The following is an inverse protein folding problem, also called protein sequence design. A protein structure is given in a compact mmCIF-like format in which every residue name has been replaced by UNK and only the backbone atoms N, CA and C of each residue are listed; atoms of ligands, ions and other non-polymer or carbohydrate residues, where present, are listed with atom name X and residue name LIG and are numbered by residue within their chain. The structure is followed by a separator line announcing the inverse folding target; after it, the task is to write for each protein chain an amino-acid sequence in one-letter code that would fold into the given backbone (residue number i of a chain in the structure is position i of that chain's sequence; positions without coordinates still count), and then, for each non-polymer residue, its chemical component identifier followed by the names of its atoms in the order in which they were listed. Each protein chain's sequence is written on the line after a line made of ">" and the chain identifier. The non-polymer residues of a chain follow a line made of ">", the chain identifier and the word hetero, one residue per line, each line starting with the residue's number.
data_IF_701500234660
#
_entry.id   IF_701500234660
#
_cell.length_a   1.000
_cell.length_b   1.000
_cell.length_c   1.000
_cell.angle_alpha   90.00
_cell.angle_beta   90.00
_cell.angle_gamma   90.00
#
_symmetry.space_group_name_H-M   'P 1'
#
loop_
_entity.id
_entity.type
_entity.pdbx_description
1 polymer ?
#
# COMPACT_ATOMS: atom_id res chain seq x y z
N UNK A 1 0.04 -2.81 -20.82
CA UNK A 1 0.99 -1.73 -20.29
C UNK A 1 0.17 -0.32 -20.14
N UNK A 2 0.64 0.07 -18.71
CA UNK A 2 -0.13 0.95 -17.53
C UNK A 2 0.62 2.83 -18.28
N UNK A 3 1.70 2.90 -19.68
CA UNK A 3 2.28 3.74 -19.67
C UNK A 3 1.34 4.83 -20.40
N UNK A 4 1.54 5.72 -20.91
CA UNK A 4 1.24 6.73 -22.33
C UNK A 4 1.06 6.11 -23.11
N UNK A 5 0.03 6.59 -24.00
CA UNK A 5 -0.27 6.04 -25.31
C UNK A 5 0.36 6.98 -26.44
N UNK A 6 0.99 6.77 -27.51
CA UNK A 6 1.16 7.60 -28.67
C UNK A 6 -0.15 8.49 -29.21
N UNK A 7 0.35 9.97 -29.53
CA UNK A 7 -0.50 10.71 -29.76
C UNK A 7 -1.61 11.02 -29.07
N UNK A 8 -1.46 10.64 -27.39
CA UNK A 8 -2.68 10.46 -26.47
C UNK A 8 -3.39 12.10 -25.92
N UNK A 9 -4.14 12.41 -26.20
CA UNK A 9 -5.37 13.71 -25.98
C UNK A 9 -4.69 14.00 -24.50
N UNK A 10 -4.69 15.12 -23.96
CA UNK A 10 -4.11 15.53 -22.81
C UNK A 10 -4.83 15.53 -21.68
N UNK A 11 -6.56 15.48 -21.92
CA UNK A 11 -6.98 14.68 -20.79
C UNK A 11 -7.70 13.88 -20.75
N UNK A 12 -7.54 12.36 -21.90
CA UNK A 12 -7.18 10.98 -21.01
C UNK A 12 -5.71 10.78 -21.41
N UNK A 13 -5.09 11.32 -21.11
CA UNK A 13 -3.47 11.15 -20.64
C UNK A 13 -3.54 11.17 -18.74
N UNK A 14 -4.50 12.48 -18.62
CA UNK A 14 -4.74 12.80 -17.45
C UNK A 14 -5.27 11.60 -16.84
N UNK A 15 -6.46 10.91 -17.46
CA UNK A 15 -7.25 10.12 -16.66
C UNK A 15 -6.61 8.67 -15.99
N UNK A 16 -5.98 8.49 -17.59
CA UNK A 16 -4.74 6.65 -17.43
C UNK A 16 -3.84 7.30 -16.59
N UNK A 17 -3.47 8.84 -16.07
CA UNK A 17 -2.44 8.90 -14.93
C UNK A 17 -2.71 8.69 -13.69
N UNK A 18 -4.21 9.27 -13.48
CA UNK A 18 -4.57 8.74 -11.84
C UNK A 18 -5.18 6.94 -12.54
N UNK A 19 -5.47 6.53 -12.97
CA UNK A 19 -6.06 5.23 -13.08
C UNK A 19 -4.13 4.56 -12.80
N UNK A 20 -3.56 4.64 -13.29
CA UNK A 20 -1.86 4.31 -13.37
C UNK A 20 -1.13 4.72 -11.46
N UNK A 21 -2.17 5.88 -10.81
CA UNK A 21 -1.47 6.12 -9.30
C UNK A 21 -1.85 4.84 -8.72
N UNK A 22 -2.44 4.25 -8.91
CA UNK A 22 -3.07 3.20 -8.26
C UNK A 22 -2.03 1.88 -8.06
N UNK A 23 -1.03 2.26 -8.97
CA UNK A 23 -0.08 1.40 -8.97
C UNK A 23 1.23 1.78 -7.87
N UNK A 24 1.31 1.12 -7.02
CA UNK A 24 2.48 1.00 -6.49
C UNK A 24 3.68 0.77 -6.74
N UNK A 25 4.13 -0.16 -7.14
CA UNK A 25 4.99 -0.85 -8.22
C UNK A 25 6.33 0.34 -8.20
N UNK A 26 7.25 -0.29 -7.99
CA UNK A 26 8.48 0.43 -8.31
C UNK A 26 8.63 2.02 -8.10
N UNK A 27 7.83 2.14 -7.18
CA UNK A 27 7.83 3.85 -6.93
C UNK A 27 7.12 4.90 -7.42
N UNK A 28 5.56 3.87 -8.04
CA UNK A 28 4.76 4.93 -8.81
C UNK A 28 5.74 4.93 -9.92
N UNK A 29 6.59 3.76 -10.92
CA UNK A 29 6.59 4.27 -12.23
C UNK A 29 5.70 4.14 -13.24
N UNK A 30 4.48 3.73 -13.07
CA UNK A 30 3.50 3.82 -14.21
C UNK A 30 3.05 4.68 -14.37
N UNK A 31 2.75 5.01 -12.90
CA UNK A 31 2.07 6.75 -12.93
C UNK A 31 3.72 8.07 -13.46
N UNK A 32 4.96 7.68 -12.92
CA UNK A 32 5.75 8.75 -12.98
C UNK A 32 6.14 8.47 -14.83
N UNK A 33 5.32 7.55 -15.69
CA UNK A 33 5.77 7.62 -17.09
C UNK A 33 4.77 9.00 -17.44
N UNK A 34 3.77 9.32 -17.23
CA UNK A 34 2.85 9.95 -17.71
C UNK A 34 3.88 11.66 -17.81
N UNK A 35 4.73 11.68 -16.79
CA UNK A 35 4.77 12.79 -16.25
C UNK A 35 6.36 13.06 -17.36
N UNK A 36 6.71 14.42 -17.12
CA UNK A 36 8.26 14.87 -17.70
C UNK A 36 9.37 14.92 -16.79
N UNK A 37 10.46 14.57 -17.29
CA UNK A 37 11.26 14.13 -16.71
C UNK A 37 11.68 14.61 -15.42
N UNK A 38 11.50 16.14 -15.64
CA UNK A 38 11.86 16.72 -14.07
C UNK A 38 10.86 16.69 -13.39
N UNK A 39 9.56 16.49 -13.95
CA UNK A 39 8.35 16.47 -12.90
C UNK A 39 8.46 15.26 -12.03
N UNK A 40 8.78 14.20 -12.54
CA UNK A 40 8.97 12.67 -12.31
C UNK A 40 10.17 12.54 -11.12
N UNK A 41 11.24 13.54 -11.49
CA UNK A 41 12.13 12.94 -10.70
C UNK A 41 11.69 14.18 -9.40
N UNK A 42 10.77 15.01 -9.46
CA UNK A 42 10.85 16.17 -7.97
C UNK A 42 9.71 15.32 -7.38
N UNK A 43 8.45 14.49 -7.89
CA UNK A 43 7.31 13.82 -7.56
C UNK A 43 7.71 13.06 -5.78
N UNK A 44 7.28 13.56 -5.28
CA UNK A 44 7.61 13.24 -3.71
C UNK A 44 6.31 12.95 -3.06
N UNK A 45 5.36 11.84 -3.42
CA UNK A 45 4.19 11.90 -2.89
C UNK A 45 3.91 11.91 -1.19
N UNK A 46 3.56 11.99 -0.75
CA UNK A 46 3.15 11.66 0.86
C UNK A 46 2.65 10.29 1.15
N UNK A 47 3.23 9.35 1.87
CA UNK A 47 3.22 8.33 1.92
C UNK A 47 1.52 8.10 1.98
N UNK A 48 1.07 8.88 2.77
CA UNK A 48 -1.05 8.81 2.82
C UNK A 48 -1.51 8.93 1.66
N UNK A 49 -2.37 7.82 1.10
CA UNK A 49 -2.96 7.86 -0.06
C UNK A 49 -4.24 8.39 -0.36
N UNK A 50 -4.74 9.45 -0.51
CA UNK A 50 -6.04 10.10 -0.89
C UNK A 50 -6.82 8.93 -1.29
N UNK A 51 -8.45 8.62 -0.98
CA UNK A 51 -9.43 7.93 -1.72
C UNK A 51 -10.62 8.98 -1.79
N UNK A 52 -10.83 9.09 -3.00
CA UNK A 52 -11.90 9.73 -3.28
C UNK A 52 -12.56 9.36 -4.13
N UNK A 53 -14.31 9.26 -3.64
CA UNK A 53 -15.43 8.64 -4.77
C UNK A 53 -15.03 8.78 -6.32
N UNK A 54 -14.90 9.85 -6.78
CA UNK A 54 -15.03 9.71 -8.50
C UNK A 54 -13.96 11.19 -8.77
N UNK A 55 -13.09 11.05 -9.70
CA UNK A 55 -12.48 12.57 -10.08
C UNK A 55 -13.43 13.08 -11.25
N UNK A 56 -13.38 14.63 -11.58
CA UNK A 56 -13.93 15.59 -12.37
C UNK A 56 -12.43 16.25 -12.76
N UNK A 57 -12.46 15.94 -14.10
CA UNK A 57 -10.77 16.59 -15.14
C UNK A 57 -11.69 17.79 -16.27
N UNK A 58 -11.65 18.88 -15.18
CA UNK A 58 -12.26 20.35 -16.43
C UNK A 58 -11.03 20.86 -16.93
N UNK A 59 -11.30 21.18 -18.05
CA UNK A 59 -9.78 22.26 -18.52
C UNK A 59 -10.10 23.45 -18.26
N UNK A 60 -8.74 24.13 -17.65
CA UNK A 60 -8.60 25.32 -16.93
C UNK A 60 -8.21 26.41 -18.41
N UNK A 61 -9.23 26.93 -19.28
CA UNK A 61 -8.81 27.56 -20.30
C UNK A 61 -8.30 29.21 -19.98
N UNK A 62 -8.57 29.42 -18.68
CA UNK A 62 -7.66 30.76 -18.27
C UNK A 62 -6.88 30.77 -17.43
N UNK A 63 -5.99 29.36 -17.51
CA UNK A 63 -4.68 29.49 -17.15
C UNK A 63 -3.74 28.88 -17.84
N UNK A 64 -4.93 28.82 -18.88
CA UNK A 64 -3.81 27.84 -20.57
C UNK A 64 -2.88 29.55 -21.42
N UNK A 65 -2.22 29.95 -20.43
CA UNK A 65 -1.63 31.27 -20.74
C UNK A 65 0.01 31.49 -21.42
N UNK A 66 0.41 30.34 -21.32
CA UNK A 66 1.90 29.71 -21.71
C UNK A 66 1.42 28.75 -23.24
N UNK A 67 2.16 29.37 -24.01
CA UNK A 67 1.96 28.83 -25.87
C UNK A 67 2.55 27.27 -25.68
N UNK A 68 1.60 26.20 -25.94
CA UNK A 68 2.12 24.99 -26.05
C UNK A 68 1.43 24.16 -24.56
N UNK A 69 1.25 24.56 -23.54
CA UNK A 69 0.65 24.56 -22.46
C UNK A 69 -0.99 23.97 -22.63
N UNK A 70 -1.26 23.16 -21.48
CA UNK A 70 -2.59 22.76 -21.01
C UNK A 70 -2.16 22.39 -19.51
N UNK A 71 -3.81 23.26 -19.04
CA UNK A 71 -4.35 23.01 -17.58
C UNK A 71 -5.51 22.83 -17.28
N UNK A 72 -5.64 21.91 -16.57
CA UNK A 72 -6.70 21.01 -15.74
C UNK A 72 -6.85 21.28 -14.57
N UNK A 73 -8.17 21.67 -13.66
CA UNK A 73 -8.74 21.55 -12.74
C UNK A 73 -9.06 20.09 -12.55
N UNK A 74 -8.74 19.38 -11.51
CA UNK A 74 -9.20 18.10 -11.07
C UNK A 74 -9.95 17.73 -9.61
N UNK A 75 -10.92 17.45 -9.38
CA UNK A 75 -11.47 17.50 -8.00
C UNK A 75 -12.45 16.10 -8.24
N UNK A 76 -12.31 15.58 -6.71
CA UNK A 76 -12.82 14.81 -6.40
C UNK A 76 -13.23 15.14 -4.56
N UNK A 77 -14.61 14.49 -4.48
CA UNK A 77 -14.60 14.11 -2.65
C UNK A 77 -14.07 12.95 -1.93
N UNK A 78 -13.25 13.34 -0.97
CA UNK A 78 -12.20 12.36 -0.29
C UNK A 78 -13.08 11.96 0.70
N UNK A 79 -13.22 10.60 0.70
CA UNK A 79 -14.02 9.60 1.39
C UNK A 79 -13.37 8.46 2.79
N UNK A 80 -11.92 8.82 2.30
CA UNK A 80 -10.72 8.11 2.82
C UNK A 80 -9.29 8.31 2.76
N UNK A 81 -9.09 8.05 3.69
CA UNK A 81 -7.21 7.71 3.31
C UNK A 81 -6.89 6.40 3.50
N UNK A 82 -5.38 5.99 3.01
CA UNK A 82 -4.70 4.61 3.22
C UNK A 82 -3.55 5.32 3.77
N UNK A 83 -3.26 4.91 5.00
CA UNK A 83 -2.00 5.04 5.64
C UNK A 83 -1.17 3.94 5.15
N UNK A 84 0.81 4.19 5.35
CA UNK A 84 1.58 3.18 5.09
C UNK A 84 0.84 1.96 5.91
N UNK A 85 1.42 0.79 4.99
CA UNK A 85 0.79 -0.42 5.51
C UNK A 85 -0.64 -0.70 4.84
N UNK A 86 -1.35 0.35 4.49
CA UNK A 86 -2.66 -0.17 3.67
C UNK A 86 -4.10 -0.31 4.84
N UNK A 87 -3.62 0.64 5.50
CA UNK A 87 -4.75 0.82 6.77
C UNK A 87 -6.00 2.12 6.40
N UNK A 88 -6.98 1.63 6.39
CA UNK A 88 -7.62 2.48 5.75
C UNK A 88 -8.55 3.73 6.73
N UNK A 89 -8.76 4.35 7.05
CA UNK A 89 -9.41 5.70 7.63
C UNK A 89 -10.42 6.44 6.96
N UNK A 90 -11.42 6.76 7.30
CA UNK A 90 -12.67 7.31 6.93
C UNK A 90 -12.64 9.13 6.90
N UNK A 91 -12.92 9.36 6.00
CA UNK A 91 -12.37 10.99 5.59
C UNK A 91 -13.36 11.79 4.87
N UNK A 92 -13.60 12.76 5.32
CA UNK A 92 -14.58 13.99 4.94
C UNK A 92 -14.02 15.11 4.45
N UNK A 93 -13.93 15.69 2.60
CA UNK A 93 -13.47 16.96 2.64
C UNK A 93 -13.12 16.69 0.89
N UNK A 94 -12.65 17.53 0.59
CA UNK A 94 -12.45 18.25 -1.46
C UNK A 94 -10.76 17.75 -1.27
N UNK A 95 -10.59 17.06 -2.69
CA UNK A 95 -9.31 17.37 -3.59
C UNK A 95 -10.04 18.00 -4.31
N UNK A 96 -8.85 19.06 -4.91
CA UNK A 96 -8.93 20.32 -5.63
C UNK A 96 -7.27 20.14 -6.32
N UNK A 97 -7.15 19.94 -7.69
CA UNK A 97 -5.76 20.30 -7.87
C UNK A 97 -5.56 21.18 -9.52
N UNK A 98 -4.98 21.95 -9.13
CA UNK A 98 -4.67 22.44 -10.69
C UNK A 98 -3.47 21.66 -11.27
N UNK A 99 -3.22 20.99 -12.71
CA UNK A 99 -2.28 19.95 -13.46
C UNK A 99 -2.35 20.68 -14.58
N UNK A 100 -0.74 21.34 -14.87
CA UNK A 100 -0.23 21.54 -16.04
C UNK A 100 0.44 20.54 -16.69
N UNK A 101 0.33 20.47 -17.96
CA UNK A 101 0.50 19.87 -18.64
C UNK A 101 1.54 20.67 -20.06
N UNK A 102 2.59 19.82 -20.71
CA UNK A 102 3.09 20.19 -21.53
C UNK A 102 3.33 19.30 -22.71
N UNK A 103 4.29 19.80 -24.03
CA UNK A 103 4.55 18.51 -24.85
C UNK A 103 5.84 18.79 -24.83
N UNK A 104 6.29 17.32 -25.15
CA UNK A 104 7.40 16.46 -24.86
C UNK A 104 7.46 15.79 -26.22
N UNK A 105 8.79 16.64 -27.60
CA UNK A 105 8.66 15.50 -28.98
C UNK A 105 7.48 15.24 -29.06
N UNK A 106 6.72 16.39 -28.78
CA UNK A 106 4.99 16.50 -29.72
C UNK A 106 4.09 15.77 -28.90
N UNK A 107 4.56 14.77 -27.69
CA UNK A 107 3.95 14.58 -26.76
C UNK A 107 3.28 15.03 -25.51
N UNK A 108 2.04 14.79 -25.12
CA UNK A 108 1.81 15.38 -23.73
C UNK A 108 2.44 14.93 -22.60
N UNK A 109 2.74 15.39 -21.62
CA UNK A 109 3.31 15.11 -20.62
C UNK A 109 2.94 16.18 -19.49
N UNK A 110 2.63 15.62 -18.31
CA UNK A 110 2.17 16.52 -16.94
C UNK A 110 3.75 17.39 -16.64
N UNK A 111 3.22 18.31 -16.40
CA UNK A 111 4.99 19.30 -15.90
C UNK A 111 4.51 19.54 -14.74
N UNK A 112 3.56 19.77 -14.06
CA UNK A 112 3.29 20.33 -12.69
C UNK A 112 2.09 19.81 -12.02
N UNK A 113 2.23 19.37 -11.04
CA UNK A 113 0.85 18.36 -9.75
C UNK A 113 1.57 18.02 -8.61
N UNK A 114 0.52 18.31 -7.48
CA UNK A 114 0.32 18.26 -6.45
C UNK A 114 1.28 16.92 -5.31
N UNK A 115 1.85 16.97 -4.97
CA UNK A 115 2.37 15.75 -3.85
C UNK A 115 2.14 15.07 -3.23
N UNK A 116 1.19 14.46 -4.03
CA UNK A 116 0.38 13.48 -3.49
C UNK A 116 -0.21 12.45 -4.27
N UNK A 117 -0.38 10.86 -3.74
CA UNK A 117 -1.62 9.73 -4.37
C UNK A 117 -2.98 10.12 -4.49
N UNK A 118 -3.79 10.23 -5.23
CA UNK A 118 -5.19 10.06 -4.91
C UNK A 118 -5.67 8.59 -6.19
N UNK A 119 -6.66 7.97 -5.24
CA UNK A 119 -6.74 7.12 -6.06
C UNK A 119 -8.96 7.23 -5.97
N UNK A 120 -9.26 6.64 -6.97
CA UNK A 120 -10.73 6.58 -6.96
C UNK A 120 -11.35 5.44 -6.28
N UNK A 121 -12.37 5.62 -5.68
CA UNK A 121 -12.65 3.77 -4.83
C UNK A 121 -12.71 3.14 -5.95
N UNK A 122 -13.91 3.21 -7.24
CA UNK A 122 -13.20 1.78 -8.02
C UNK A 122 -11.88 1.45 -8.43
N UNK A 123 -10.84 2.41 -8.69
CA UNK A 123 -9.66 1.71 -9.09
C UNK A 123 -8.81 0.96 -7.55
N UNK A 124 -9.36 1.48 -6.30
CA UNK A 124 -8.95 1.08 -4.68
C UNK A 124 -9.47 -0.73 -4.95
N UNK A 125 -11.15 -0.63 -5.42
CA UNK A 125 -11.79 -1.97 -5.51
C UNK A 125 -11.23 -2.90 -6.51
N UNK A 126 -10.58 -2.34 -7.37
CA UNK A 126 -10.13 -3.12 -8.59
C UNK A 126 -8.71 -3.68 -8.27
N UNK A 127 -7.70 -3.02 -7.86
CA UNK A 127 -6.47 -2.91 -7.63
C UNK A 127 -5.85 -3.61 -6.14
N UNK A 128 -6.76 -2.92 -5.23
CA UNK A 128 -6.44 -3.53 -3.70
C UNK A 128 -7.27 -5.11 -3.20
N UNK A 129 -7.02 -5.44 -2.39
CA UNK A 129 -7.36 -6.56 -1.60
C UNK A 129 -7.41 -6.06 -0.14
N UNK A 130 -8.68 -6.19 0.74
CA UNK A 130 -8.55 -6.05 2.18
C UNK A 130 -7.77 -7.67 2.75
N UNK A 131 -7.04 -7.59 3.52
CA UNK A 131 -6.39 -8.66 4.21
C UNK A 131 -6.38 -8.59 5.81
N UNK A 132 -6.39 -9.19 6.68
CA UNK A 132 -6.63 -8.62 7.73
C UNK A 132 -5.41 -9.84 8.70
N UNK A 133 -5.00 -8.77 9.74
CA UNK A 133 -3.25 -9.04 10.54
C UNK A 133 -4.39 -9.60 11.38
N UNK A 134 -3.70 -9.99 12.35
CA UNK A 134 -4.21 -10.54 13.73
C UNK A 134 -3.58 -10.54 15.16
N UNK A 135 -3.59 -9.85 16.48
CA UNK A 135 -2.71 -9.01 16.84
C UNK A 135 -3.64 -9.88 18.37
N UNK A 136 -2.81 -10.28 19.28
CA UNK A 136 -3.64 -10.14 20.27
C UNK A 136 -4.29 -8.99 21.33
N UNK A 137 -5.54 -9.24 21.60
CA UNK A 137 -5.22 -7.78 22.46
C UNK A 137 -4.63 -7.67 24.12
N UNK A 138 -4.67 -6.51 24.77
CA UNK A 138 -3.88 -6.30 25.77
C UNK A 138 -3.70 -7.42 26.91
N UNK A 139 -5.22 -8.15 27.02
CA UNK A 139 -4.89 -9.29 27.72
C UNK A 139 -4.29 -10.46 27.64
N UNK A 140 -3.80 -10.67 26.00
CA UNK A 140 -3.61 -12.03 25.83
C UNK A 140 -3.86 -13.10 25.13
N UNK A 141 -5.36 -13.07 25.30
CA UNK A 141 -6.19 -14.07 25.40
C UNK A 141 -6.88 -14.39 24.66
N UNK A 142 -7.29 -13.34 23.21
CA UNK A 142 -7.92 -13.24 22.10
C UNK A 142 -7.49 -12.21 21.06
N UNK A 143 -7.58 -12.99 20.07
CA UNK A 143 -7.57 -11.63 18.77
C UNK A 143 -8.01 -11.20 18.32
N UNK A 144 -7.49 -9.59 17.56
CA UNK A 144 -8.42 -8.82 17.12
C UNK A 144 -7.25 -8.46 15.87
N UNK A 145 -8.61 -8.24 14.93
CA UNK A 145 -8.15 -8.28 13.22
C UNK A 145 -7.68 -6.92 13.36
N UNK A 146 -7.10 -6.20 12.38
CA UNK A 146 -6.50 -4.97 11.66
C UNK A 146 -6.69 -5.43 10.36
N UNK A 147 -7.75 -4.68 9.49
CA UNK A 147 -7.82 -4.63 8.11
C UNK A 147 -6.99 -4.10 7.39
N UNK A 148 -6.02 -4.61 6.81
CA UNK A 148 -5.32 -3.61 5.46
C UNK A 148 -5.66 -3.85 4.01
N UNK A 149 -5.52 -2.79 3.56
CA UNK A 149 -5.49 -2.56 1.39
C UNK A 149 -4.57 -3.04 1.15
N UNK A 150 -4.24 -3.82 0.57
CA UNK A 150 -2.91 -4.13 -0.20
C UNK A 150 -2.95 -4.23 -1.64
N UNK A 151 -2.16 -3.49 -2.29
CA UNK A 151 -2.52 -3.90 -3.77
C UNK A 151 -1.96 -5.16 -4.48
N UNK A 152 -2.63 -5.47 -5.64
CA UNK A 152 -2.53 -6.75 -5.90
C UNK A 152 -0.96 -6.60 -6.86
N UNK A 153 -0.62 -8.00 -7.32
CA UNK A 153 0.85 -8.10 -8.17
C UNK A 153 1.95 -7.23 -7.91
N UNK A 154 2.01 -7.49 -6.47
CA UNK A 154 3.75 -6.91 -5.97
C UNK A 154 4.43 -8.18 -5.62
N UNK A 155 4.91 -8.34 -4.12
CA UNK A 155 5.83 -9.59 -3.68
C UNK A 155 4.99 -10.17 -3.17
N UNK A 156 5.06 -11.08 -2.61
CA UNK A 156 4.34 -12.71 -2.10
C UNK A 156 3.45 -12.08 -1.11
N UNK A 157 2.44 -12.46 -0.86
CA UNK A 157 1.53 -12.02 -0.21
C UNK A 157 1.80 -12.62 1.10
N UNK A 158 2.10 -13.57 1.54
CA UNK A 158 2.98 -13.64 2.53
C UNK A 158 3.87 -12.94 3.44
N UNK A 159 5.01 -12.61 2.23
CA UNK A 159 5.80 -11.84 2.84
C UNK A 159 5.98 -10.62 3.14
N UNK A 160 4.57 -9.89 2.09
CA UNK A 160 4.18 -9.09 2.90
C UNK A 160 3.23 -8.64 4.27
N UNK A 161 2.64 -9.83 4.11
CA UNK A 161 1.70 -9.47 5.56
C UNK A 161 2.95 -10.07 6.92
N UNK A 162 3.63 -11.02 6.44
CA UNK A 162 4.29 -10.98 7.55
C UNK A 162 5.44 -9.82 8.36
N UNK A 163 5.28 -8.90 7.24
CA UNK A 163 6.34 -7.76 6.99
C UNK A 163 5.96 -7.15 8.08
N UNK A 164 4.38 -6.64 7.63
CA UNK A 164 2.91 -5.82 8.48
C UNK A 164 2.94 -6.65 9.74
N UNK A 165 2.75 -7.90 10.12
CA UNK A 165 2.61 -8.46 10.98
C UNK A 165 3.80 -7.44 12.47
N UNK A 166 4.76 -8.17 11.38
CA UNK A 166 6.49 -7.63 12.40
C UNK A 166 6.12 -6.04 12.76
N UNK A 167 5.70 -5.46 12.09
CA UNK A 167 5.77 -3.39 12.47
C UNK A 167 4.89 -3.61 13.24
N UNK A 168 3.89 -4.15 13.42
CA UNK A 168 2.77 -4.32 14.33
C UNK A 168 1.23 -3.59 13.71
N UNK A 169 0.58 -2.96 15.11
CA UNK A 169 -1.11 -2.82 14.26
C UNK A 169 -1.03 -1.71 13.80
N UNK A 170 -2.12 -1.53 13.14
CA UNK A 170 -2.63 0.06 13.09
C UNK A 170 -2.04 1.41 14.33
N UNK A 171 -2.12 2.24 14.19
CA UNK A 171 -1.71 3.26 15.37
C UNK A 171 -3.37 3.41 15.45
N UNK A 172 -4.29 3.29 15.40
CA UNK A 172 -5.67 2.98 16.03
C UNK A 172 -6.28 2.06 17.19
N UNK A 173 -5.36 1.28 16.34
CA UNK A 173 -5.68 -0.28 17.27
C UNK A 173 -4.63 -0.77 18.53
N UNK A 174 -3.58 -0.04 18.47
CA UNK A 174 -2.08 -0.43 19.20
C UNK A 174 -2.57 -0.17 20.41
N UNK A 175 -3.33 0.61 21.17
CA UNK A 175 -3.68 0.79 22.10
C UNK A 175 -4.23 -0.20 23.16
N UNK A 176 -5.14 -1.06 22.23
CA UNK A 176 -5.70 -2.45 22.73
C UNK A 176 -5.06 -3.33 22.28
N UNK A 177 -3.77 -3.60 21.76
CA UNK A 177 -3.12 -4.80 21.58
C UNK A 177 -1.79 -4.97 22.32
N UNK A 178 -1.70 -6.27 22.63
CA UNK A 178 -0.30 -6.44 23.37
C UNK A 178 0.65 -6.66 21.82
N UNK A 179 2.08 -6.32 22.23
CA UNK A 179 3.42 -6.56 21.60
C UNK A 179 4.03 -8.11 22.51
N UNK A 180 4.02 -9.10 21.01
CA UNK A 180 4.63 -10.21 21.12
C UNK A 180 5.64 -10.85 21.02
N UNK A 181 6.34 -9.89 19.83
CA UNK A 181 7.54 -9.80 19.39
C UNK A 181 8.50 -8.75 19.79
N UNK A 182 9.83 -9.47 20.13
CA UNK A 182 10.81 -7.96 19.92
C UNK A 182 11.25 -7.00 18.68
N UNK A 183 11.31 -5.94 19.14
CA UNK A 183 12.02 -5.24 18.09
C UNK A 183 12.73 -5.52 17.01
N UNK A 184 13.99 -6.37 17.67
CA UNK A 184 15.02 -7.36 16.69
C UNK A 184 14.37 -8.32 15.86
N UNK A 185 13.15 -8.53 15.94
CA UNK A 185 12.53 -9.76 15.56
C UNK A 185 12.92 -9.43 13.92
N UNK A 186 12.96 -10.30 12.91
CA UNK A 186 12.93 -10.22 11.40
C UNK A 186 12.58 -11.43 10.92
N UNK A 187 12.12 -11.27 9.64
CA UNK A 187 11.47 -11.80 9.03
C UNK A 187 12.84 -11.55 7.77
N UNK A 188 13.60 -13.64 7.67
CA UNK A 188 14.42 -13.66 6.50
C UNK A 188 14.55 -13.98 4.94
N UNK A 189 12.76 -14.49 4.86
CA UNK A 189 12.20 -15.14 4.08
C UNK A 189 11.84 -16.11 4.14
N UNK A 190 11.42 -16.86 2.65
CA UNK A 190 11.11 -18.17 2.66
C UNK A 190 11.88 -19.17 1.93
N UNK A 191 12.65 -19.75 2.44
CA UNK A 191 13.34 -20.70 1.68
C UNK A 191 12.72 -22.41 1.77
N UNK A 192 12.42 -22.70 0.68
CA UNK A 192 12.03 -24.47 0.42
C UNK A 192 10.88 -25.01 1.16
N UNK A 193 9.63 -23.55 1.25
CA UNK A 193 8.59 -23.76 1.54
C UNK A 193 8.77 -22.92 3.07
N UNK A 194 10.05 -22.91 3.99
CA UNK A 194 10.16 -22.83 5.64
C UNK A 194 10.28 -21.34 5.94
N UNK A 195 9.39 -20.58 6.90
CA UNK A 195 9.04 -18.88 7.23
C UNK A 195 10.29 -19.34 7.70
N UNK A 196 11.70 -18.19 7.70
CA UNK A 196 12.89 -18.22 8.57
C UNK A 196 12.20 -16.71 9.35
N UNK A 197 12.94 -17.02 10.75
CA UNK A 197 12.91 -15.66 11.54
C UNK A 197 13.86 -15.62 12.12
N UNK A 198 14.90 -14.42 12.71
CA UNK A 198 15.31 -14.35 14.04
C UNK A 198 14.95 -12.98 14.83
N UNK A 199 16.62 -13.02 15.34
CA UNK A 199 15.96 -12.12 16.35
C UNK A 199 14.82 -12.54 17.49
N UNK A 200 14.67 -13.75 17.85
CA UNK A 200 13.23 -14.50 18.59
C UNK A 200 13.94 -15.01 19.77
N UNK A 201 15.49 -15.37 20.07
CA UNK A 201 15.98 -15.82 20.90
C UNK A 201 15.44 -15.63 22.44
N UNK A 202 15.08 -14.19 22.66
CA UNK A 202 14.58 -13.85 24.16
C UNK A 202 12.93 -14.11 24.27
N UNK A 203 12.33 -14.56 23.82
CA UNK A 203 10.83 -14.79 23.57
C UNK A 203 10.55 -15.78 25.14
N UNK A 204 9.60 -15.92 25.46
CA UNK A 204 9.29 -16.61 25.99
C UNK A 204 7.93 -17.50 25.69
N UNK A 205 8.24 -18.96 25.87
CA UNK A 205 7.64 -19.62 25.27
C UNK A 205 5.81 -19.71 25.10
N UNK A 206 5.38 -18.63 25.75
CA UNK A 206 3.79 -18.25 25.71
C UNK A 206 3.72 -17.23 24.58
N UNK A 207 4.68 -16.28 24.43
CA UNK A 207 5.14 -15.34 23.30
C UNK A 207 5.08 -15.97 22.17
N UNK A 208 6.19 -17.09 22.05
CA UNK A 208 6.25 -17.88 21.17
C UNK A 208 4.85 -18.62 20.69
N UNK A 209 3.85 -19.16 21.52
CA UNK A 209 2.90 -19.68 21.20
C UNK A 209 1.63 -18.52 20.62
N UNK A 210 1.98 -17.63 21.10
CA UNK A 210 0.97 -15.86 21.00
C UNK A 210 1.33 -15.66 19.15
N UNK A 211 2.89 -15.44 18.72
CA UNK A 211 2.99 -14.92 17.97
C UNK A 211 2.95 -16.66 16.57
N UNK A 212 2.66 -18.04 17.03
CA UNK A 212 2.36 -18.55 16.38
C UNK A 212 1.00 -18.87 15.66
N UNK A 213 -0.11 -18.25 16.69
CA UNK A 213 -1.59 -17.64 16.25
C UNK A 213 -1.39 -16.95 15.27
N UNK A 214 -1.05 -15.82 15.83
CA UNK A 214 -1.36 -14.56 14.84
C UNK A 214 -0.38 -14.85 13.85
N UNK A 215 0.41 -15.34 13.57
CA UNK A 215 0.50 -16.07 11.95
C UNK A 215 -0.36 -16.88 11.43
N UNK A 216 -0.51 -17.76 12.05
CA UNK A 216 -1.69 -18.89 11.42
C UNK A 216 -2.69 -18.07 11.34
N UNK A 217 -3.10 -17.39 11.88
CA UNK A 217 -4.46 -16.77 11.81
C UNK A 217 -4.54 -15.99 10.61
N UNK A 218 -3.40 -14.83 10.41
CA UNK A 218 -3.32 -14.25 9.11
C UNK A 218 -3.16 -14.66 8.02
N UNK A 219 -2.14 -15.49 8.06
CA UNK A 219 -1.94 -16.50 6.70
C UNK A 219 -2.77 -17.07 6.30
N UNK A 220 -3.64 -17.91 7.12
CA UNK A 220 -4.84 -18.99 6.76
C UNK A 220 -6.06 -17.73 6.08
N UNK A 221 -6.43 -16.89 6.66
CA UNK A 221 -7.57 -15.79 6.89
C UNK A 221 -7.49 -15.39 5.06
N UNK A 222 -6.09 -15.04 5.07
CA UNK A 222 -5.63 -14.48 3.41
C UNK A 222 -5.34 -15.76 2.27
N UNK A 223 -6.10 -16.77 3.13
CA UNK A 223 -6.37 -18.37 1.58
C UNK A 223 -4.59 -18.66 1.28
N UNK A 224 -3.50 -18.56 2.15
CA UNK A 224 -2.29 -18.96 2.39
C UNK A 224 -2.23 -20.34 2.47
N UNK A 225 -2.70 -21.72 2.46
CA UNK A 225 -2.71 -22.78 2.63
C UNK A 225 -2.05 -23.31 3.97
N UNK A 226 -1.80 -23.99 4.84
CA UNK A 226 -1.04 -24.92 5.30
C UNK A 226 -0.55 -26.26 5.85
N UNK A 227 -0.03 -26.81 5.83
CA UNK A 227 0.78 -26.59 7.41
C UNK A 227 2.31 -25.55 7.29
N UNK A 228 2.37 -24.99 8.19
CA UNK A 228 3.03 -23.79 7.91
C UNK A 228 4.71 -24.47 8.83
N UNK A 229 5.96 -24.55 8.17
CA UNK A 229 6.96 -24.78 8.47
C UNK A 229 7.51 -22.90 9.52
N UNK A 230 7.69 -23.08 10.50
CA UNK A 230 8.28 -21.91 10.75
C UNK A 230 9.20 -22.26 12.15
N UNK A 231 10.97 -22.00 11.67
CA UNK A 231 12.17 -21.64 12.17
C UNK A 231 12.17 -20.10 12.92
N UNK A 232 12.67 -19.66 13.95
CA UNK A 232 13.30 -18.66 14.79
C UNK A 232 14.16 -19.20 15.20
N UNK A 233 15.29 -18.63 14.75
CA UNK A 233 17.06 -18.42 15.44
C UNK A 233 17.12 -19.80 15.11
N UNK A 234 17.35 -21.06 13.82
CA UNK A 234 17.15 -22.00 13.36
C UNK A 234 16.87 -23.21 14.29
N UNK A 235 15.47 -22.83 14.85
CA UNK A 235 14.90 -24.36 15.60
C UNK A 235 13.50 -23.78 15.79
N UNK A 236 12.33 -24.86 15.80
CA UNK A 236 10.84 -24.61 15.55
C UNK A 236 10.73 -23.75 16.28
N UNK A 237 9.46 -22.77 15.72
CA UNK A 237 8.90 -21.43 16.82
C UNK A 237 8.35 -21.72 17.59
N UNK A 238 7.47 -23.04 18.00
CA UNK A 238 7.18 -23.50 19.00
C UNK A 238 7.86 -24.90 19.44
N UNK A 239 8.05 -24.57 20.46
CA UNK A 239 9.13 -26.28 21.05
C UNK A 239 8.04 -27.25 20.83
N UNK A 240 8.70 -28.63 20.11
CA UNK A 240 7.82 -29.42 20.02
C UNK A 240 6.76 -29.86 18.83
N UNK A 241 6.41 -28.52 18.03
CA UNK A 241 5.95 -28.49 17.07
C UNK A 241 6.61 -28.23 15.67
N UNK A 242 7.26 -29.36 14.26
CA UNK A 242 7.42 -28.63 13.24
C UNK A 242 6.92 -28.47 12.45
N UNK A 243 5.35 -28.16 12.81
CA UNK A 243 4.55 -27.99 11.74
C UNK A 243 3.30 -26.89 12.14
N UNK A 244 2.60 -25.38 12.24
CA UNK A 244 1.75 -25.35 12.67
C UNK A 244 0.92 -25.20 11.94
#
# INVERSE_FOLDING_TARGET
>A
SMGPRAGEEPDLLLRDFYAASALPAGDYSAARSFMTEEAAGDWDPDQQVLIVDSLDIITDAEADSTEGGRSFNVRGSVIGTLSEGGSYSSENGDFEAQIHMTQVDGEWRISDLPQVVVIERTELRNRYQPHSLFFYEHTGQALESDRRWLSTGQESLDTELITLLLQGPAEELAPATMSVVPREANFGGIEDGVYHFTGMSDMSQEDRTRFAAELVWTLSTAGIPGPYQVVADDAPLVEGLDEL
#
